data_IF_045064248925
#
_entry.id   IF_045064248925
#
_cell.length_a   1.000
_cell.length_b   1.000
_cell.length_c   1.000
_cell.angle_alpha   90.00
_cell.angle_beta   90.00
_cell.angle_gamma   90.00
#
_symmetry.space_group_name_H-M   'P 1'
#
loop_
_entity.id
_entity.type
_entity.pdbx_description
1 polymer ?
#
# COMPACT_ATOMS: atom_id res chain seq x y z
N UNK A 1 -38.77 -18.38 28.22
CA UNK A 1 -37.70 -17.60 28.36
C UNK A 1 -36.32 -17.86 28.03
N UNK A 2 -35.75 -17.69 27.00
CA UNK A 2 -34.24 -18.18 26.74
C UNK A 2 -33.53 -17.44 25.98
N UNK A 3 -34.45 -16.72 24.95
CA UNK A 3 -33.49 -15.35 23.97
C UNK A 3 -33.11 -14.13 24.86
N UNK A 4 -33.85 -13.94 26.20
CA UNK A 4 -33.62 -12.82 26.98
C UNK A 4 -32.07 -13.00 27.82
N UNK A 5 -31.66 -14.02 27.78
CA UNK A 5 -30.31 -14.98 29.10
C UNK A 5 -29.19 -14.68 27.85
N UNK A 6 -29.46 -15.34 26.56
CA UNK A 6 -28.33 -14.94 25.56
C UNK A 6 -27.65 -13.60 25.15
N UNK A 7 -28.47 -12.60 24.63
CA UNK A 7 -28.02 -11.31 24.55
C UNK A 7 -27.39 -10.62 25.73
N UNK A 8 -27.43 -10.86 26.89
CA UNK A 8 -27.09 -10.82 28.27
C UNK A 8 -25.83 -10.81 28.26
N UNK A 9 -25.40 -12.28 27.73
CA UNK A 9 -24.22 -12.80 28.02
C UNK A 9 -23.27 -12.55 26.71
N UNK A 10 -23.59 -11.95 25.93
CA UNK A 10 -22.67 -11.04 24.92
C UNK A 10 -22.18 -9.75 25.35
N UNK A 11 -23.60 -8.58 25.95
CA UNK A 11 -23.53 -7.51 26.53
C UNK A 11 -22.48 -7.57 27.92
N UNK A 12 -22.14 -9.05 29.10
CA UNK A 12 -21.63 -8.94 30.05
C UNK A 12 -19.95 -9.05 29.97
N UNK A 13 -19.52 -9.02 29.28
CA UNK A 13 -17.83 -9.39 29.03
C UNK A 13 -17.55 -7.80 27.82
N UNK A 14 -17.70 -6.35 28.11
CA UNK A 14 -16.62 -4.87 27.18
C UNK A 14 -15.64 -5.65 27.12
N UNK A 15 -14.67 -6.29 28.97
CA UNK A 15 -13.43 -6.32 28.94
C UNK A 15 -12.68 -7.35 27.70
N UNK A 16 -13.89 -8.23 27.08
CA UNK A 16 -13.43 -9.23 25.94
C UNK A 16 -13.32 -8.23 24.54
N UNK A 17 -14.73 -7.68 24.62
CA UNK A 17 -14.82 -7.01 23.43
C UNK A 17 -13.16 -5.96 23.14
N UNK A 18 -12.82 -5.19 24.14
CA UNK A 18 -11.54 -4.00 24.29
C UNK A 18 -10.08 -4.76 24.48
N UNK A 19 -10.59 -6.07 24.38
CA UNK A 19 -9.31 -7.04 24.48
C UNK A 19 -8.75 -7.32 23.07
N UNK A 20 -10.23 -7.60 22.13
CA UNK A 20 -10.00 -7.78 21.10
C UNK A 20 -9.72 -7.05 20.20
N UNK A 21 -10.19 -5.79 20.54
CA UNK A 21 -9.89 -4.38 19.70
C UNK A 21 -8.50 -3.95 19.87
N UNK A 22 -8.22 -4.16 20.98
CA UNK A 22 -6.48 -3.85 21.20
C UNK A 22 -5.62 -4.72 21.01
N UNK A 23 -5.95 -5.95 20.66
CA UNK A 23 -5.34 -7.50 19.62
C UNK A 23 -5.10 -6.95 18.58
N UNK A 24 -6.28 -6.57 17.62
CA UNK A 24 -6.56 -5.97 16.19
C UNK A 24 -5.31 -4.99 16.21
N UNK A 25 -5.23 -4.01 17.10
CA UNK A 25 -4.68 -2.95 16.79
C UNK A 25 -3.06 -3.30 16.85
N UNK A 26 -2.59 -4.12 17.25
CA UNK A 26 -1.16 -4.59 17.48
C UNK A 26 -0.66 -5.84 16.49
N UNK A 27 -1.58 -6.47 15.62
CA UNK A 27 -1.65 -7.16 14.54
C UNK A 27 -1.35 -6.10 13.65
N UNK A 28 -2.42 -4.96 13.26
CA UNK A 28 -2.29 -3.83 12.22
C UNK A 28 -0.89 -3.35 12.15
N UNK A 29 -0.26 -2.96 13.36
CA UNK A 29 0.99 -2.38 13.49
C UNK A 29 1.90 -3.48 13.18
N UNK A 30 2.30 -4.61 13.54
CA UNK A 30 2.65 -5.68 13.54
C UNK A 30 3.26 -5.55 11.79
N UNK A 31 1.76 -6.24 10.93
CA UNK A 31 1.75 -6.28 9.33
C UNK A 31 1.92 -4.90 8.55
N UNK A 32 1.40 -3.73 9.19
CA UNK A 32 1.86 -2.90 8.58
C UNK A 32 3.45 -2.37 8.49
N UNK A 33 4.25 -2.77 9.20
CA UNK A 33 5.82 -2.80 9.44
C UNK A 33 6.31 -3.49 8.20
N UNK A 34 5.63 -4.65 8.26
CA UNK A 34 6.29 -5.97 7.02
C UNK A 34 6.07 -5.33 5.69
N UNK A 35 5.20 -4.49 5.66
CA UNK A 35 4.98 -4.60 4.34
C UNK A 35 5.80 -3.25 4.01
N UNK A 36 5.76 -2.13 4.84
CA UNK A 36 6.79 -1.08 4.61
C UNK A 36 7.94 -1.68 4.38
N UNK A 37 8.44 -2.52 4.58
CA UNK A 37 10.15 -3.33 4.18
C UNK A 37 9.98 -3.65 2.50
N UNK A 38 8.44 -4.11 2.08
CA UNK A 38 8.36 -4.26 0.38
C UNK A 38 7.95 -3.51 -0.20
N UNK A 39 7.00 -2.65 0.16
CA UNK A 39 6.56 -1.10 -0.31
C UNK A 39 7.73 0.09 -0.94
N UNK A 40 8.77 -0.23 -0.48
CA UNK A 40 10.19 0.64 -0.10
C UNK A 40 11.34 0.39 -1.22
N UNK A 41 11.09 -0.72 -1.97
CA UNK A 41 12.05 -0.60 -3.02
C UNK A 41 11.66 1.01 -3.55
N UNK A 42 12.40 1.66 -3.60
CA UNK A 42 11.96 3.37 -4.41
C UNK A 42 11.92 2.69 -5.93
N UNK A 43 10.87 3.00 -6.43
CA UNK A 43 10.34 2.84 -7.84
C UNK A 43 11.91 3.63 -8.76
N UNK A 44 12.98 2.98 -9.01
CA UNK A 44 13.86 3.83 -9.36
C UNK A 44 14.07 4.26 -10.98
N UNK A 45 13.70 5.49 -10.45
CA UNK A 45 13.43 6.76 -11.88
C UNK A 45 14.53 6.72 -12.53
N UNK A 46 14.63 5.68 -13.90
CA UNK A 46 15.06 5.91 -14.75
C UNK A 46 14.65 7.50 -16.02
N UNK A 47 15.99 7.68 -16.38
CA UNK A 47 16.26 8.62 -17.24
C UNK A 47 16.49 8.25 -18.54
N UNK A 48 15.51 8.13 -19.48
CA UNK A 48 15.96 8.00 -20.85
C UNK A 48 16.28 9.12 -21.92
N UNK A 49 17.25 8.70 -22.69
CA UNK A 49 17.48 10.32 -24.06
C UNK A 49 16.31 9.84 -25.29
N UNK A 50 15.11 10.59 -25.97
CA UNK A 50 14.92 9.83 -26.73
C UNK A 50 14.83 11.42 -27.61
N UNK A 51 15.25 10.85 -28.84
CA UNK A 51 15.45 11.52 -30.44
C UNK A 51 14.41 11.33 -31.26
N UNK A 52 14.05 12.82 -31.93
CA UNK A 52 13.79 12.69 -32.81
C UNK A 52 14.51 13.71 -34.15
N UNK A 53 15.31 13.02 -34.96
CA UNK A 53 16.18 13.93 -35.93
C UNK A 53 17.30 14.30 -35.13
N UNK A 54 17.27 15.39 -35.08
CA UNK A 54 18.92 16.41 -34.21
C UNK A 54 18.23 16.53 -32.63
N UNK A 55 16.97 16.82 -32.65
CA UNK A 55 16.23 16.97 -31.44
C UNK A 55 16.25 16.06 -30.01
N UNK A 56 16.83 16.71 -29.29
CA UNK A 56 16.99 15.36 -28.16
C UNK A 56 16.38 15.86 -27.07
N UNK A 57 15.38 15.00 -26.25
CA UNK A 57 14.51 15.23 -25.03
C UNK A 57 14.66 13.89 -24.04
N UNK A 58 14.66 14.32 -22.80
CA UNK A 58 15.39 13.45 -21.42
C UNK A 58 13.59 13.01 -21.44
N UNK A 59 13.37 12.18 -20.53
CA UNK A 59 12.57 11.47 -20.00
C UNK A 59 12.76 10.54 -18.77
N UNK A 60 11.95 11.11 -17.74
CA UNK A 60 12.07 10.38 -16.78
C UNK A 60 11.16 10.08 -16.30
N UNK A 61 11.48 8.66 -15.71
CA UNK A 61 10.02 7.95 -15.00
C UNK A 61 10.50 6.64 -14.54
N UNK A 62 9.62 5.88 -13.55
CA UNK A 62 9.61 4.46 -13.29
C UNK A 62 9.81 3.58 -14.35
N UNK A 63 9.26 4.16 -15.84
CA UNK A 63 8.97 2.61 -16.94
C UNK A 63 8.82 4.32 -18.22
N UNK A 64 10.12 4.82 -18.56
CA UNK A 64 9.84 5.59 -18.98
C UNK A 64 9.96 5.13 -20.67
N UNK A 65 8.65 5.99 -21.38
CA UNK A 65 8.73 5.18 -22.57
C UNK A 65 8.60 6.70 -23.66
N UNK A 66 9.45 7.01 -25.01
CA UNK A 66 9.56 7.48 -25.61
C UNK A 66 8.28 8.25 -26.40
N UNK A 67 7.84 9.90 -26.39
CA UNK A 67 6.85 10.49 -26.53
C UNK A 67 6.60 10.34 -28.30
N UNK A 68 5.53 10.23 -28.99
CA UNK A 68 4.98 9.85 -29.94
C UNK A 68 6.52 10.32 -31.09
N UNK A 69 6.85 9.92 -32.10
CA UNK A 69 7.60 10.49 -33.14
C UNK A 69 8.98 10.47 -32.74
N UNK A 70 9.13 10.07 -31.63
CA UNK A 70 10.52 10.31 -30.79
C UNK A 70 11.21 8.75 -30.96
N UNK A 71 12.33 8.08 -31.01
CA UNK A 71 13.57 7.08 -30.67
C UNK A 71 14.04 6.67 -29.23
N UNK A 72 13.53 5.75 -28.91
CA UNK A 72 14.80 5.79 -27.60
C UNK A 72 16.35 5.61 -28.33
N UNK A 73 17.19 6.73 -28.03
CA UNK A 73 18.98 6.58 -28.06
C UNK A 73 19.10 5.37 -26.97
#
# INVERSE_FOLDING_TARGET
MNAQVEYYTAQAFPDVINVANAFLADQIIREKSAVVATKSVPLKKTTITCVKGKLTKKVTGIKPTCPKGYKKK
#
